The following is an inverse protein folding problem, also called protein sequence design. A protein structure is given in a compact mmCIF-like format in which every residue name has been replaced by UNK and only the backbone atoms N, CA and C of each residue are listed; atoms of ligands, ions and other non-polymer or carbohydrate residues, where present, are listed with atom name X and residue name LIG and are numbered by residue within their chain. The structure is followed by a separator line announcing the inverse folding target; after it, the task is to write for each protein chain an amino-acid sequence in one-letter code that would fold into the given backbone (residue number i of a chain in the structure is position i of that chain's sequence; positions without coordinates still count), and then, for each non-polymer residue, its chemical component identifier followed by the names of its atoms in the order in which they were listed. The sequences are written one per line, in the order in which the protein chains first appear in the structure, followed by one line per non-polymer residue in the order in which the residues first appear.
data_IF_902919728044
#
_entry.id   IF_902919728044
#
_cell.length_a   1.000
_cell.length_b   1.000
_cell.length_c   1.000
_cell.angle_alpha   90.00
_cell.angle_beta   90.00
_cell.angle_gamma   90.00
#
_symmetry.space_group_name_H-M   'P 1'
#
loop_
_entity.id
_entity.type
_entity.pdbx_description
1 polymer ?
#
# COMPACT_ATOMS: atom_id res chain seq x y z
N UNK A 1 12.24 -13.67 -25.65
CA UNK A 1 11.63 -14.12 -24.43
C UNK A 1 10.45 -12.58 -24.40
N UNK A 2 9.32 -12.85 -23.82
CA UNK A 2 8.59 -12.04 -23.57
C UNK A 2 8.65 -11.07 -22.38
N UNK A 3 8.31 -10.06 -22.50
CA UNK A 3 8.35 -8.95 -21.46
C UNK A 3 7.54 -9.07 -20.42
N UNK A 4 7.84 -9.82 -18.68
CA UNK A 4 7.28 -9.80 -18.15
C UNK A 4 7.33 -8.79 -16.82
N UNK A 5 7.99 -7.05 -17.02
CA UNK A 5 7.85 -6.39 -16.30
C UNK A 5 6.64 -5.78 -16.17
N UNK A 6 6.36 -5.34 -14.71
CA UNK A 6 5.40 -4.16 -14.70
C UNK A 6 5.06 -3.58 -15.07
N UNK A 7 6.49 -2.83 -16.08
CA UNK A 7 5.90 -1.39 -16.91
C UNK A 7 5.37 -2.09 -18.32
N UNK A 8 5.63 -3.20 -18.79
CA UNK A 8 4.89 -4.20 -20.25
C UNK A 8 3.77 -4.06 -19.85
N UNK A 9 3.19 -4.66 -18.65
CA UNK A 9 1.85 -5.03 -18.14
C UNK A 9 0.90 -4.16 -17.95
N UNK A 10 1.72 -2.62 -17.29
CA UNK A 10 0.73 -1.26 -17.36
C UNK A 10 -0.15 -0.45 -19.10
N UNK A 11 0.91 -1.26 -19.64
CA UNK A 11 0.80 -0.84 -21.30
C UNK A 11 -0.04 -1.77 -22.24
N UNK A 12 -0.51 -3.09 -21.69
CA UNK A 12 -1.13 -3.88 -22.75
C UNK A 12 -2.55 -3.28 -22.56
N UNK A 13 -3.06 -3.05 -23.92
CA UNK A 13 -3.91 -2.34 -24.71
C UNK A 13 -5.28 -3.52 -25.55
N UNK A 14 -4.48 -4.62 -25.33
CA UNK A 14 -5.20 -5.98 -26.52
C UNK A 14 -5.36 -7.46 -25.76
N UNK A 15 -6.40 -8.00 -25.94
CA UNK A 15 -6.94 -8.90 -26.00
C UNK A 15 -5.46 -10.55 -25.78
N UNK A 16 -4.99 -10.17 -26.87
CA UNK A 16 -3.85 -11.14 -27.35
C UNK A 16 -2.17 -11.01 -26.55
N UNK A 17 -1.74 -9.81 -26.77
CA UNK A 17 -0.79 -9.47 -25.38
C UNK A 17 -1.29 -9.76 -24.35
N UNK A 18 -2.34 -9.19 -23.37
CA UNK A 18 -2.32 -10.31 -22.02
C UNK A 18 -2.96 -11.49 -21.96
N UNK A 19 -3.41 -12.30 -22.92
CA UNK A 19 -3.05 -13.80 -22.98
C UNK A 19 -1.76 -14.35 -23.09
N UNK A 20 -0.94 -13.68 -24.20
CA UNK A 20 0.41 -14.08 -23.72
C UNK A 20 1.23 -13.93 -22.86
N UNK A 21 0.87 -12.58 -21.80
CA UNK A 21 1.49 -12.05 -20.82
C UNK A 21 1.40 -12.87 -19.72
N UNK A 22 -0.26 -13.57 -19.69
CA UNK A 22 -0.93 -14.65 -18.82
C UNK A 22 -0.14 -15.75 -18.27
N UNK A 23 0.19 -16.01 -20.04
CA UNK A 23 0.79 -17.84 -20.53
C UNK A 23 2.07 -17.82 -19.82
N UNK A 24 2.82 -16.73 -20.00
CA UNK A 24 4.00 -16.16 -20.08
C UNK A 24 4.76 -15.92 -18.19
N UNK A 25 3.85 -15.61 -17.98
CA UNK A 25 3.64 -15.45 -16.39
C UNK A 25 3.30 -17.05 -15.66
N UNK A 26 2.61 -17.32 -15.87
CA UNK A 26 1.93 -18.70 -15.04
C UNK A 26 3.48 -19.94 -15.56
N UNK A 27 3.71 -19.70 -17.07
CA UNK A 27 5.19 -20.24 -17.52
C UNK A 27 6.36 -20.26 -16.44
N UNK A 28 6.59 -19.16 -16.03
CA UNK A 28 7.97 -18.77 -15.41
C UNK A 28 7.94 -18.56 -14.18
N UNK A 29 6.82 -19.16 -13.33
CA UNK A 29 6.37 -19.50 -11.75
C UNK A 29 6.43 -18.22 -10.92
N UNK A 30 7.10 -18.72 -9.54
CA UNK A 30 6.79 -17.72 -8.17
C UNK A 30 7.50 -16.40 -8.93
N UNK A 31 8.72 -16.29 -8.86
CA UNK A 31 9.50 -15.40 -8.81
C UNK A 31 9.07 -13.72 -9.85
N UNK A 32 8.73 -14.10 -11.32
CA UNK A 32 8.41 -13.61 -11.76
C UNK A 32 7.31 -12.58 -11.31
N UNK A 33 6.12 -13.65 -10.82
CA UNK A 33 4.72 -13.07 -10.59
C UNK A 33 5.74 -12.19 -8.76
N UNK A 34 5.71 -12.66 -7.60
CA UNK A 34 6.07 -12.10 -6.71
C UNK A 34 6.82 -10.50 -7.26
N UNK A 35 7.75 -10.48 -8.11
CA UNK A 35 8.57 -8.92 -8.13
C UNK A 35 7.33 -8.20 -9.10
N UNK A 36 6.24 -8.92 -9.70
CA UNK A 36 5.30 -8.27 -10.41
C UNK A 36 4.14 -7.82 -8.92
N UNK A 37 3.96 -8.34 -8.11
CA UNK A 37 3.04 -7.76 -6.84
C UNK A 37 3.47 -6.85 -5.87
N UNK A 38 5.35 -7.18 -5.96
CA UNK A 38 5.59 -6.32 -5.31
C UNK A 38 5.71 -4.99 -5.95
N UNK A 39 6.29 -4.33 -7.50
CA UNK A 39 5.71 -3.44 -8.33
C UNK A 39 4.04 -3.01 -8.53
N UNK A 40 3.36 -4.05 -8.11
CA UNK A 40 1.93 -3.61 -8.22
C UNK A 40 1.49 -2.74 -6.69
N UNK A 41 2.03 -3.50 -5.60
CA UNK A 41 1.91 -2.52 -4.32
C UNK A 41 2.43 -1.20 -4.09
N UNK A 42 4.16 -1.22 -4.46
CA UNK A 42 4.91 -0.15 -4.62
C UNK A 42 3.85 1.12 -5.54
N UNK A 43 2.94 0.58 -6.52
CA UNK A 43 2.44 1.41 -7.33
C UNK A 43 1.33 1.88 -6.85
N UNK A 44 0.61 1.02 -6.20
CA UNK A 44 -0.50 1.70 -5.40
C UNK A 44 -0.40 2.16 -4.33
N UNK A 45 0.80 2.03 -3.59
CA UNK A 45 1.47 2.97 -2.81
C UNK A 45 1.31 4.75 -3.24
N UNK A 46 1.70 4.65 -4.41
CA UNK A 46 2.87 6.10 -5.07
C UNK A 46 1.21 6.30 -5.65
N UNK A 47 0.10 6.50 -6.18
CA UNK A 47 -0.42 6.53 -6.92
C UNK A 47 -1.00 7.93 -6.86
N UNK A 48 -1.02 8.90 -7.45
CA UNK A 48 -1.90 10.12 -7.34
C UNK A 48 -3.43 10.27 -7.96
N UNK A 49 -4.53 11.38 -7.81
CA UNK A 49 -5.78 11.25 -8.32
C UNK A 49 -5.81 10.74 -9.84
N UNK A 50 -4.79 11.66 -10.00
CA UNK A 50 -4.55 11.57 -11.87
C UNK A 50 -4.55 10.14 -12.47
N UNK A 51 -4.07 9.41 -11.59
CA UNK A 51 -3.61 7.98 -12.24
C UNK A 51 -4.58 6.68 -11.65
N UNK A 52 -6.05 7.63 -11.01
CA UNK A 52 -6.58 6.88 -9.92
C UNK A 52 -7.75 6.09 -11.04
N UNK A 53 -8.22 5.89 -12.36
CA UNK A 53 -8.80 5.41 -13.31
C UNK A 53 -7.96 4.67 -13.76
N UNK A 54 -6.78 5.15 -14.28
CA UNK A 54 -5.97 4.18 -14.98
C UNK A 54 -5.70 2.74 -13.83
N UNK A 55 -5.71 3.39 -12.55
CA UNK A 55 -5.11 2.26 -11.47
C UNK A 55 -5.90 1.22 -11.76
N UNK A 56 -7.36 1.60 -11.40
CA UNK A 56 -8.70 1.17 -11.42
C UNK A 56 -8.55 -0.13 -12.49
N UNK A 57 -8.31 0.43 -13.97
CA UNK A 57 -7.92 -0.71 -14.61
C UNK A 57 -7.42 -1.36 -14.46
N UNK A 58 -5.88 -1.23 -14.19
CA UNK A 58 -5.39 -2.65 -13.88
C UNK A 58 -5.25 -3.40 -12.59
N UNK A 59 -6.45 -2.99 -11.50
CA UNK A 59 -6.84 -4.01 -10.40
C UNK A 59 -7.43 -4.97 -11.62
N UNK A 60 -8.67 -4.22 -11.97
CA UNK A 60 -9.55 -4.75 -12.57
C UNK A 60 -8.87 -5.94 -13.57
N UNK A 61 -7.72 -5.55 -14.47
CA UNK A 61 -7.17 -6.54 -15.68
C UNK A 61 -6.63 -7.61 -14.63
N UNK A 62 -5.96 -7.30 -13.33
CA UNK A 62 -4.64 -8.06 -12.87
C UNK A 62 -5.54 -9.69 -12.19
N UNK A 63 -7.25 -9.25 -11.60
CA UNK A 63 -7.92 -9.82 -11.31
C UNK A 63 -8.26 -10.61 -12.39
N UNK A 64 -8.84 -10.53 -13.38
CA UNK A 64 -9.21 -11.16 -14.42
C UNK A 64 -8.11 -11.99 -15.40
N UNK A 65 -6.41 -11.81 -15.63
CA UNK A 65 -5.70 -12.31 -15.73
C UNK A 65 -4.86 -13.26 -15.17
N UNK A 66 -5.00 -13.16 -13.35
CA UNK A 66 -4.72 -13.55 -12.45
C UNK A 66 -5.55 -14.06 -11.28
N UNK A 67 -7.33 -14.84 -11.82
CA UNK A 67 -7.98 -15.08 -10.89
C UNK A 67 -7.75 -15.69 -9.42
N UNK A 68 -6.97 -16.63 -9.74
CA UNK A 68 -6.53 -17.46 -8.46
C UNK A 68 -5.09 -17.15 -8.36
N UNK A 69 -4.39 -16.03 -7.89
CA UNK A 69 -2.90 -16.28 -7.48
C UNK A 69 -2.15 -16.97 -6.16
N UNK A 70 -3.21 -17.43 -5.38
CA UNK A 70 -2.49 -18.26 -4.60
C UNK A 70 -2.33 -19.80 -4.83
N UNK A 71 -2.29 -19.70 -6.39
CA UNK A 71 -2.06 -21.26 -7.49
C UNK A 71 -0.49 -21.17 -7.16
N UNK A 72 -0.22 -20.15 -7.47
CA UNK A 72 2.04 -19.51 -7.31
C UNK A 72 2.06 -19.54 -6.11
N UNK A 73 1.38 -19.35 -4.92
CA UNK A 73 1.95 -18.77 -3.32
C UNK A 73 0.51 -18.69 -2.40
N UNK A 74 0.59 -19.58 -1.68
CA UNK A 74 -0.79 -19.52 -0.80
C UNK A 74 -0.96 -18.23 -0.11
N UNK A 75 0.42 -17.41 0.04
CA UNK A 75 0.36 -16.27 0.99
C UNK A 75 -0.53 -14.57 -0.50
N UNK A 76 -0.52 -15.26 -1.84
CA UNK A 76 -1.63 -14.68 -2.56
C UNK A 76 -2.98 -15.03 -2.67
N UNK A 77 -3.34 -15.42 -1.57
CA UNK A 77 -4.67 -15.70 -1.95
C UNK A 77 -5.79 -15.23 -1.68
N UNK A 78 -5.37 -14.29 -1.17
CA UNK A 78 -6.22 -12.57 -1.19
C UNK A 78 -5.54 -11.31 -1.43
N UNK A 79 -4.72 -11.46 -2.69
CA UNK A 79 -3.88 -10.74 -3.16
C UNK A 79 -4.94 -9.40 -3.46
N UNK A 80 -6.02 -9.82 -4.27
CA UNK A 80 -6.99 -9.08 -5.30
C UNK A 80 -7.69 -8.02 -4.24
N UNK A 81 -8.04 -9.26 -3.10
CA UNK A 81 -9.17 -8.56 -2.04
C UNK A 81 -8.88 -7.05 -1.57
N UNK A 82 -7.47 -7.54 -0.98
CA UNK A 82 -6.65 -6.34 -0.16
C UNK A 82 -5.86 -5.44 -1.13
N UNK A 83 -5.65 -5.34 -2.20
CA UNK A 83 -5.59 -4.18 -2.87
C UNK A 83 -7.24 -3.72 -3.59
N UNK A 84 -7.90 -4.40 -3.59
CA UNK A 84 -9.41 -3.58 -3.90
C UNK A 84 -9.84 -3.04 -2.87
N UNK A 85 -9.57 -3.32 -1.62
CA UNK A 85 -9.65 -2.71 -0.52
C UNK A 85 -8.83 -1.45 -0.10
N UNK A 86 -7.83 -2.06 -0.64
CA UNK A 86 -6.81 -0.60 0.13
C UNK A 86 -6.94 0.64 -0.98
N UNK A 87 -7.23 -0.04 -2.59
CA UNK A 87 -7.69 0.84 -3.30
C UNK A 87 -8.80 2.21 -2.87
N UNK A 88 -9.72 1.08 -2.42
CA UNK A 88 -10.78 1.63 -2.38
C UNK A 88 -10.69 2.95 -1.13
N UNK A 89 -10.02 2.17 0.00
CA UNK A 89 -10.15 3.23 1.28
C UNK A 89 -9.16 4.72 0.84
N UNK A 90 -7.88 4.25 0.45
CA UNK A 90 -6.93 5.30 -0.32
C UNK A 90 -7.78 6.19 -1.03
N UNK A 91 -8.83 5.68 -1.87
CA UNK A 91 -9.39 6.92 -2.97
C UNK A 91 -10.33 7.63 -2.37
N UNK A 92 -11.15 6.72 -1.15
CA UNK A 92 -11.98 7.41 -0.06
C UNK A 92 -10.98 8.82 0.66
N UNK A 93 -9.93 8.36 1.36
CA UNK A 93 -8.62 9.07 1.69
C UNK A 93 -8.66 10.46 0.66
N UNK A 94 -8.15 10.42 -0.33
CA UNK A 94 -7.44 11.36 -1.77
C UNK A 94 -9.28 12.25 -1.47
N UNK A 95 -10.51 11.77 -1.33
CA UNK A 95 -11.44 12.41 -2.12
C UNK A 95 -12.14 13.10 -0.36
N UNK A 96 -11.46 13.13 0.70
CA UNK A 96 -12.13 13.75 1.95
C UNK A 96 -11.06 14.96 1.60
N UNK A 97 -9.41 14.37 1.43
CA UNK A 97 -8.81 15.85 1.79
C UNK A 97 -8.28 16.79 0.82
N UNK A 98 -8.67 17.58 0.51
CA UNK A 98 -8.43 18.73 -0.25
C UNK A 98 -7.22 18.62 -0.96
N UNK A 99 -6.54 19.07 -2.56
CA UNK A 99 -5.23 19.18 -2.50
C UNK A 99 -5.00 20.22 -1.92
N UNK A 100 -5.10 21.01 -1.52
CA UNK A 100 -4.41 21.98 -0.88
C UNK A 100 -3.95 21.54 0.63
N UNK A 101 -4.40 20.88 0.77
CA UNK A 101 -4.09 20.08 2.70
C UNK A 101 -3.14 18.98 2.53
N UNK A 102 -3.03 18.59 1.64
CA UNK A 102 -1.84 17.24 1.63
C UNK A 102 -0.41 17.28 1.83
N UNK A 103 -0.05 18.80 1.77
CA UNK A 103 1.45 18.83 1.71
C UNK A 103 1.69 18.59 2.69
N UNK A 104 3.09 18.27 3.16
CA UNK A 104 3.78 18.10 4.57
C UNK A 104 4.10 16.53 4.88
N UNK A 105 4.30 16.81 6.24
CA UNK A 105 4.21 15.31 6.97
C UNK A 105 2.80 14.74 7.39
N UNK A 106 2.64 13.43 6.82
CA UNK A 106 1.63 12.66 8.05
C UNK A 106 2.11 11.88 8.64
N UNK A 107 1.11 11.11 9.30
CA UNK A 107 1.39 10.16 10.41
C UNK A 107 0.18 9.33 10.72
N UNK A 108 0.22 8.03 10.60
CA UNK A 108 -0.66 7.02 10.99
C UNK A 108 -0.25 6.57 12.32
N UNK A 109 -1.33 6.38 13.46
CA UNK A 109 -1.57 6.42 15.00
C UNK A 109 -2.58 4.87 14.51
N UNK A 110 -2.33 3.53 15.68
CA UNK A 110 -2.99 2.44 16.07
C UNK A 110 -2.76 2.64 17.45
N UNK A 111 -4.17 2.67 18.33
CA UNK A 111 -4.50 2.65 19.48
C UNK A 111 -5.60 1.60 19.85
N UNK A 112 -5.54 1.43 21.24
CA UNK A 112 -6.56 0.68 21.82
C UNK A 112 -6.87 1.32 22.87
N UNK A 113 -8.31 1.96 22.93
CA UNK A 113 -8.30 3.20 24.63
C UNK A 113 -8.36 2.43 25.63
N UNK A 114 -9.14 0.75 25.61
CA UNK A 114 -9.55 0.36 26.61
C UNK A 114 -8.05 -1.08 26.68
N UNK A 115 -6.75 -0.98 26.42
CA UNK A 115 -5.82 -1.60 26.40
C UNK A 115 -4.68 -0.34 27.40
N UNK A 116 -4.01 -1.30 28.11
CA UNK A 116 -2.72 -0.24 28.12
C UNK A 116 -1.41 -0.76 27.69
N UNK A 117 -1.80 -1.57 26.21
CA UNK A 117 -0.38 -1.60 25.46
C UNK A 117 0.04 -0.15 24.89
N UNK A 118 1.02 -0.80 24.39
CA UNK A 118 1.79 0.66 23.02
C UNK A 118 1.57 1.18 22.12
N UNK A 119 1.12 2.85 21.59
CA UNK A 119 0.27 3.01 20.78
C UNK A 119 1.26 2.87 19.66
N UNK A 120 1.30 2.37 18.53
CA UNK A 120 2.01 2.58 17.30
C UNK A 120 1.76 3.48 16.75
N UNK A 121 2.88 4.22 16.12
CA UNK A 121 2.70 5.57 15.22
C UNK A 121 4.11 5.06 13.97
N UNK A 122 3.19 6.10 13.25
CA UNK A 122 4.07 5.86 11.78
C UNK A 122 4.52 7.02 11.53
N UNK A 123 5.39 7.92 11.17
CA UNK A 123 5.81 9.02 11.20
C UNK A 123 6.71 9.46 9.84
N UNK A 124 6.46 10.32 9.38
CA UNK A 124 7.35 11.22 8.07
C UNK A 124 7.00 10.47 6.64
N UNK A 125 5.87 10.51 6.55
CA UNK A 125 4.68 10.08 5.73
C UNK A 125 4.54 11.30 4.59
N UNK A 126 4.70 10.87 3.66
CA UNK A 126 4.18 11.63 2.27
C UNK A 126 2.37 11.66 2.52
N UNK A 127 1.32 12.16 2.27
CA UNK A 127 0.20 11.88 2.28
C UNK A 127 -0.38 10.95 1.02
N UNK A 128 0.39 10.29 -0.10
CA UNK A 128 -0.39 9.74 -0.89
C UNK A 128 -0.05 8.22 -0.11
N UNK A 129 1.56 7.98 0.46
CA UNK A 129 2.16 6.86 1.45
C UNK A 129 0.82 6.82 2.70
N UNK A 130 0.79 7.59 3.38
CA UNK A 130 0.14 7.70 4.52
C UNK A 130 -1.84 7.38 4.24
N UNK A 131 -1.90 8.06 2.73
CA UNK A 131 -3.59 7.27 2.51
C UNK A 131 -3.28 5.82 1.74
N UNK A 132 -2.01 5.37 1.42
CA UNK A 132 -2.22 3.53 1.20
C UNK A 132 -1.60 3.16 2.76
N UNK A 133 -1.34 3.42 3.79
CA UNK A 133 -1.10 2.55 4.99
C UNK A 133 -2.16 2.97 5.62
N UNK A 134 -3.13 3.47 5.51
CA UNK A 134 -4.25 3.81 6.21
C UNK A 134 -5.43 2.62 5.95
N UNK A 135 -5.24 2.74 4.36
CA UNK A 135 -5.93 1.62 4.07
C UNK A 135 -5.87 0.14 4.22
N UNK A 136 -4.46 0.25 4.13
CA UNK A 136 -3.60 -1.00 4.55
C UNK A 136 -3.58 -1.55 5.79
N UNK A 137 -4.09 -0.71 7.17
CA UNK A 137 -3.98 -0.93 8.16
C UNK A 137 -5.29 -1.05 8.93
N UNK A 138 -6.25 -0.63 8.19
CA UNK A 138 -7.77 -0.64 7.90
C UNK A 138 -8.36 -2.10 8.14
N UNK A 139 -7.54 -3.06 7.03
CA UNK A 139 -7.59 -4.31 7.26
C UNK A 139 -7.15 -5.47 8.41
N UNK A 140 -6.51 -5.28 8.93
CA UNK A 140 -5.93 -5.51 9.95
C UNK A 140 -6.10 -5.01 11.02
N UNK A 141 -7.07 -3.75 11.29
CA UNK A 141 -7.81 -3.57 12.72
C UNK A 141 -8.30 -4.64 13.47
N UNK A 142 -7.98 -4.78 14.69
CA UNK A 142 -8.30 -6.10 15.71
C UNK A 142 -9.38 -5.16 16.77
N UNK A 143 -10.85 -5.88 17.38
CA UNK A 143 -11.64 -5.72 17.97
C UNK A 143 -11.14 -4.26 18.96
N UNK A 144 -11.56 -2.81 18.83
CA UNK A 144 -11.37 -1.86 19.58
C UNK A 144 -10.05 -1.25 19.41
N UNK A 145 -9.39 -1.72 18.55
CA UNK A 145 -8.56 -0.83 17.88
C UNK A 145 -8.97 0.29 17.01
N UNK A 146 -7.91 1.30 17.34
CA UNK A 146 -8.92 3.02 16.37
C UNK A 146 -7.59 3.34 15.89
N UNK A 147 -7.69 3.28 14.44
CA UNK A 147 -6.77 3.98 13.23
C UNK A 147 -6.84 5.68 13.14
N UNK A 148 -6.15 6.55 13.33
CA UNK A 148 -5.86 7.46 12.37
C UNK A 148 -5.09 8.25 11.72
N UNK A 149 -5.67 8.79 10.69
CA UNK A 149 -4.27 9.50 10.05
C UNK A 149 -4.29 11.04 10.38
N UNK A 150 -3.50 11.59 10.35
CA UNK A 150 -3.12 12.84 10.71
C UNK A 150 -1.81 13.51 9.79
N UNK A 151 -2.20 14.47 10.00
CA UNK A 151 -1.57 15.76 9.36
C UNK A 151 -0.29 16.24 10.89
N UNK A 152 0.50 16.14 10.46
CA UNK A 152 1.93 16.96 11.38
C UNK A 152 2.01 18.51 10.87
N UNK A 153 1.26 19.74 12.14
CA UNK A 153 1.37 21.13 11.40
C UNK A 153 2.40 21.24 12.40
N UNK A 154 3.12 20.86 13.47
CA UNK A 154 3.92 21.26 14.25
C UNK A 154 5.10 20.19 14.45
N UNK A 155 6.43 20.51 14.58
CA UNK A 155 6.94 19.11 15.34
C UNK A 155 7.87 19.87 16.18
N UNK A 156 8.57 19.06 17.66
CA UNK A 156 9.32 19.32 18.28
C UNK A 156 10.11 17.79 18.17
N UNK A 157 11.27 18.03 18.02
CA UNK A 157 12.43 16.61 17.91
C UNK A 157 13.44 16.76 18.37
N UNK A 158 14.13 15.90 19.56
CA UNK A 158 14.98 15.92 19.83
C UNK A 158 15.66 14.38 20.35
N UNK A 159 16.86 14.15 19.90
CA UNK A 159 17.39 12.79 20.04
C UNK A 159 18.13 12.86 21.79
N UNK A 160 17.95 11.47 22.25
CA UNK A 160 18.81 11.48 23.56
C UNK A 160 20.23 11.54 23.31
N UNK A 161 20.74 12.64 24.26
CA UNK A 161 21.83 12.59 24.98
C UNK A 161 23.02 11.94 25.78
N UNK A 162 24.03 11.15 25.86
CA UNK A 162 24.20 10.83 27.29
C UNK A 162 24.52 12.11 28.69
N UNK A 163 25.10 13.49 27.64
CA UNK A 163 24.90 14.39 28.41
C UNK A 163 23.84 15.01 29.54
N UNK A 164 22.73 14.59 28.63
CA UNK A 164 21.81 15.17 29.15
C UNK A 164 20.35 13.81 29.82
N UNK A 165 21.06 12.47 29.54
CA UNK A 165 20.30 11.34 30.44
C UNK A 165 20.54 11.32 31.87
N UNK A 166 19.77 11.13 32.49
CA UNK A 166 19.91 11.02 34.25
C UNK A 166 20.02 9.01 34.50
N UNK A 167 19.77 8.20 33.27
CA UNK A 167 19.94 7.13 32.99
C UNK A 167 21.25 6.49 32.63
N UNK A 168 21.92 5.59 33.43
CA UNK A 168 23.09 5.11 33.19
C UNK A 168 23.68 4.82 31.39
N UNK A 169 24.22 4.41 30.98
CA UNK A 169 24.33 4.40 29.77
C UNK A 169 24.88 2.88 30.20
N UNK A 170 24.00 2.27 29.43
CA UNK A 170 24.40 0.62 29.05
C UNK A 170 25.34 0.54 28.09
#
# INVERSE_FOLDING_TARGET
MTDLSFSYYMQLENSEAERVYQTEMENCGYSPFYQFVEQFRTRLKSYTDTEKTHFETLLKRGRRLFPKPGSLSPAWSLLWDEFDSIFRVKNEVLATISEADRDGEWQIIIDNPFHTQSVVCYTELSFYEAAYMYGYFQLELKPNECLRLQKINQLLFTHGSKEASIFPST
#
